data_IF_376250782467
#
_entry.id   IF_376250782467
#
_cell.length_a   1.000
_cell.length_b   1.000
_cell.length_c   1.000
_cell.angle_alpha   90.00
_cell.angle_beta   90.00
_cell.angle_gamma   90.00
#
_symmetry.space_group_name_H-M   'P 1'
#
loop_
_entity.id
_entity.type
_entity.pdbx_description
1 polymer ?
#
# COMPACT_ATOMS: atom_id res chain seq x y z
N UNK A 1 26.33 -15.89 -10.46
CA UNK A 1 25.67 -14.96 -11.82
C UNK A 1 24.52 -15.68 -12.50
N UNK A 2 23.56 -15.29 -12.32
CA UNK A 2 22.24 -15.93 -12.49
C UNK A 2 21.60 -15.38 -13.94
N UNK A 3 20.78 -15.84 -14.64
CA UNK A 3 20.62 -16.29 -16.32
C UNK A 3 19.46 -14.71 -16.31
N UNK A 4 19.31 -14.23 -17.54
CA UNK A 4 18.68 -13.29 -18.04
C UNK A 4 17.40 -14.23 -18.43
N UNK A 5 16.00 -13.43 -17.82
CA UNK A 5 14.95 -13.84 -17.72
C UNK A 5 14.46 -12.70 -18.79
N UNK A 6 14.03 -13.90 -20.03
CA UNK A 6 13.15 -13.03 -21.55
C UNK A 6 11.98 -12.56 -20.92
N UNK A 7 11.32 -11.50 -21.06
CA UNK A 7 9.94 -10.77 -20.84
C UNK A 7 9.40 -12.07 -21.93
N UNK A 8 8.04 -12.71 -21.07
CA UNK A 8 6.73 -13.71 -22.13
C UNK A 8 5.58 -12.03 -22.08
N UNK A 9 5.49 -12.06 -23.28
CA UNK A 9 4.60 -10.81 -23.90
C UNK A 9 3.57 -11.60 -23.90
N UNK A 10 2.69 -11.07 -22.95
CA UNK A 10 1.05 -11.71 -21.94
C UNK A 10 0.52 -10.33 -23.17
N UNK A 11 0.38 -10.61 -24.68
CA UNK A 11 -0.94 -10.21 -25.12
C UNK A 11 -2.14 -10.49 -25.07
N UNK A 12 -3.24 -10.70 -24.23
CA UNK A 12 -4.30 -11.27 -24.06
C UNK A 12 -5.53 -10.19 -24.82
N UNK A 13 -5.53 -10.08 -25.67
CA UNK A 13 -6.42 -9.29 -27.15
C UNK A 13 -8.10 -9.93 -26.26
N UNK A 14 -8.66 -8.93 -25.67
CA UNK A 14 -10.19 -8.81 -25.29
C UNK A 14 -10.87 -8.03 -26.71
N UNK A 15 -11.12 -8.67 -27.32
CA UNK A 15 -12.17 -8.25 -28.41
C UNK A 15 -13.60 -8.75 -27.75
N UNK A 16 -14.46 -7.83 -27.30
CA UNK A 16 -15.79 -7.75 -27.71
C UNK A 16 -16.41 -6.34 -27.28
N UNK A 17 -17.44 -6.00 -27.87
CA UNK A 17 -18.72 -5.23 -27.98
C UNK A 17 -18.40 -3.54 -27.43
N UNK A 18 -17.06 -3.21 -28.17
CA UNK A 18 -17.45 -1.23 -28.07
C UNK A 18 -17.71 -0.29 -28.81
N UNK A 19 -18.79 -1.05 -29.84
CA UNK A 19 -18.83 -0.68 -30.66
C UNK A 19 -20.00 0.48 -30.51
N UNK A 20 -21.03 0.63 -29.83
CA UNK A 20 -21.96 1.14 -29.54
C UNK A 20 -21.74 2.23 -28.63
N UNK A 21 -20.74 2.58 -28.34
CA UNK A 21 -20.57 3.18 -27.05
C UNK A 21 -19.12 4.11 -27.31
N UNK A 22 -18.21 3.79 -28.51
CA UNK A 22 -16.95 4.31 -28.62
C UNK A 22 -16.21 4.22 -27.30
N UNK A 23 -16.11 3.27 -26.51
CA UNK A 23 -15.32 2.76 -25.50
C UNK A 23 -13.74 2.75 -25.97
N UNK A 24 -12.71 3.45 -25.84
CA UNK A 24 -11.46 3.21 -26.00
C UNK A 24 -10.71 2.84 -24.84
N UNK A 25 -10.09 1.75 -24.78
CA UNK A 25 -9.23 1.20 -23.77
C UNK A 25 -8.10 1.97 -23.44
N UNK A 26 -7.97 2.86 -22.77
CA UNK A 26 -7.08 3.45 -22.46
C UNK A 26 -6.21 2.76 -21.49
N UNK A 27 -4.87 2.52 -21.71
CA UNK A 27 -3.80 2.10 -20.51
C UNK A 27 -3.57 2.61 -19.49
N UNK A 28 -3.52 1.41 -18.28
CA UNK A 28 -3.34 2.51 -16.99
C UNK A 28 -1.85 2.86 -17.31
N UNK A 29 -1.87 4.37 -16.74
CA UNK A 29 -0.74 4.86 -16.40
C UNK A 29 -0.11 4.44 -14.81
N UNK A 30 1.25 3.75 -15.17
CA UNK A 30 2.22 3.15 -14.24
C UNK A 30 2.43 4.63 -13.55
N UNK A 31 1.76 5.10 -12.40
CA UNK A 31 2.63 5.87 -11.87
C UNK A 31 3.92 5.91 -11.03
N UNK A 32 5.56 5.68 -11.62
CA UNK A 32 6.49 5.54 -10.21
C UNK A 32 6.92 7.08 -9.80
N UNK A 33 6.49 7.00 -8.44
CA UNK A 33 7.30 7.23 -7.69
C UNK A 33 8.56 7.90 -7.77
N UNK A 34 9.02 9.07 -8.25
CA UNK A 34 10.34 9.68 -8.27
C UNK A 34 10.45 10.48 -7.26
N UNK A 35 11.06 10.07 -6.28
CA UNK A 35 11.53 11.45 -5.46
C UNK A 35 13.28 11.60 -5.05
N UNK A 36 13.40 12.11 -6.44
CA UNK A 36 14.56 12.31 -7.31
C UNK A 36 15.05 13.49 -5.69
N UNK A 37 14.47 14.28 -4.77
CA UNK A 37 14.51 15.37 -4.38
C UNK A 37 14.84 14.68 -3.23
N UNK A 38 15.60 14.88 -2.17
CA UNK A 38 16.20 15.10 -0.71
C UNK A 38 15.22 16.29 -0.28
N UNK A 39 14.16 16.47 -0.41
CA UNK A 39 13.17 17.49 -0.06
C UNK A 39 13.46 17.27 1.34
N UNK A 40 14.28 17.96 2.67
CA UNK A 40 14.17 17.66 3.58
C UNK A 40 12.61 17.44 4.57
N UNK A 41 11.97 16.48 4.47
CA UNK A 41 10.72 16.27 4.71
C UNK A 41 10.82 16.68 6.71
N UNK A 42 10.41 16.97 7.53
CA UNK A 42 10.25 17.62 8.82
C UNK A 42 10.00 16.13 9.00
N UNK A 43 10.74 15.26 9.65
CA UNK A 43 10.49 13.57 10.32
C UNK A 43 9.92 14.71 11.71
N UNK A 44 9.06 14.22 12.29
CA UNK A 44 8.63 14.67 13.48
C UNK A 44 9.62 13.65 14.64
N UNK A 45 9.96 13.43 15.61
CA UNK A 45 10.44 12.99 16.30
C UNK A 45 9.70 12.02 17.14
N UNK A 46 10.22 10.56 17.26
CA UNK A 46 9.58 9.39 17.46
C UNK A 46 9.22 9.70 18.95
N UNK A 47 8.24 10.21 20.21
CA UNK A 47 8.39 10.41 21.08
C UNK A 47 8.18 9.53 22.49
N UNK A 48 7.56 8.27 21.53
CA UNK A 48 7.83 6.61 22.31
C UNK A 48 8.99 5.78 22.27
N UNK A 49 9.93 6.26 20.88
CA UNK A 49 11.66 6.46 21.08
C UNK A 49 11.60 4.37 21.55
N UNK A 50 10.70 3.35 20.74
CA UNK A 50 10.47 2.14 20.91
C UNK A 50 10.45 1.62 22.14
N UNK A 51 9.92 2.60 23.49
CA UNK A 51 9.98 2.27 24.53
C UNK A 51 8.29 1.76 25.02
N UNK A 52 8.10 0.68 25.37
CA UNK A 52 6.69 -0.26 24.91
C UNK A 52 6.66 -0.78 26.68
N UNK A 53 6.83 0.06 27.50
CA UNK A 53 6.50 -0.38 28.86
C UNK A 53 6.33 0.67 29.73
N UNK A 54 5.18 0.70 29.29
CA UNK A 54 4.50 2.32 30.25
C UNK A 54 4.66 1.97 31.76
N UNK A 55 5.14 2.81 32.64
CA UNK A 55 4.50 2.64 34.15
C UNK A 55 3.35 2.16 34.84
N UNK A 56 2.11 3.19 34.02
CA UNK A 56 0.74 2.91 34.56
C UNK A 56 -0.33 2.03 32.79
N UNK A 57 -1.27 1.89 33.43
CA UNK A 57 -2.33 1.85 32.73
C UNK A 57 -2.83 2.72 31.89
N UNK A 58 -3.42 3.33 30.72
CA UNK A 58 -3.98 4.67 30.09
C UNK A 58 -2.99 5.70 29.64
N UNK A 59 -1.42 4.96 29.92
CA UNK A 59 -0.42 6.70 29.59
C UNK A 59 -0.19 6.47 27.89
N UNK A 60 0.08 5.36 27.33
CA UNK A 60 -0.10 5.07 26.28
C UNK A 60 -0.11 4.06 25.20
N UNK A 61 -0.97 4.21 24.48
CA UNK A 61 -1.97 3.35 23.39
C UNK A 61 -1.46 3.33 22.29
N UNK A 62 -0.78 1.96 21.61
CA UNK A 62 -1.27 1.61 19.71
C UNK A 62 -1.97 1.49 19.00
N UNK A 63 -1.98 2.52 18.00
CA UNK A 63 -3.15 1.79 16.92
C UNK A 63 -2.61 1.48 15.89
N UNK A 64 -3.10 0.12 15.21
CA UNK A 64 -2.76 0.09 13.71
C UNK A 64 -3.92 -0.62 12.71
N UNK A 65 -3.86 0.04 11.50
CA UNK A 65 -5.04 -0.28 10.18
C UNK A 65 -4.19 -1.18 9.45
N UNK A 66 -5.14 -2.52 9.88
CA UNK A 66 -4.68 -3.58 8.93
C UNK A 66 -6.29 -3.58 7.46
N UNK A 67 -5.21 -4.01 6.58
CA UNK A 67 -6.11 -4.39 5.36
C UNK A 67 -5.99 -5.69 4.92
N UNK A 68 -7.07 -6.48 5.66
CA UNK A 68 -6.97 -7.87 5.31
C UNK A 68 -7.83 -8.49 3.62
N UNK A 69 -7.19 -8.87 3.18
CA UNK A 69 -7.75 -9.28 1.73
C UNK A 69 -8.86 -10.78 2.42
N UNK A 70 -10.18 -11.06 1.71
CA UNK A 70 -11.16 -11.85 1.66
C UNK A 70 -11.44 -12.01 0.33
N UNK A 71 -12.48 -13.42 0.20
CA UNK A 71 -12.75 -13.38 -1.19
C UNK A 71 -13.69 -12.66 -1.62
N UNK A 72 -14.40 -11.74 -1.32
CA UNK A 72 -15.10 -11.04 -1.76
C UNK A 72 -14.88 -9.66 -1.87
N UNK A 73 -13.57 -8.69 -1.17
CA UNK A 73 -12.71 -7.63 -1.12
C UNK A 73 -11.67 -7.14 -0.14
N UNK A 74 -11.93 -6.11 0.22
CA UNK A 74 -10.71 -5.86 1.82
C UNK A 74 -11.67 -5.56 2.74
N UNK A 75 -11.24 -5.83 3.87
CA UNK A 75 -11.62 -5.55 5.39
C UNK A 75 -11.01 -4.93 5.78
N UNK A 76 -11.15 -3.52 6.45
CA UNK A 76 -10.61 -2.56 7.08
C UNK A 76 -10.67 -2.79 8.35
N UNK A 77 -9.51 -3.28 9.51
CA UNK A 77 -9.61 -3.76 10.85
C UNK A 77 -8.62 -2.69 11.33
N UNK A 78 -9.17 -2.21 12.36
CA UNK A 78 -8.80 -1.54 13.34
C UNK A 78 -8.30 -1.84 14.81
N UNK A 79 -7.40 -2.26 15.24
CA UNK A 79 -6.80 -2.32 16.64
C UNK A 79 -5.90 -1.36 17.27
N UNK A 80 -6.73 -1.14 18.51
CA UNK A 80 -6.57 -0.32 19.35
C UNK A 80 -5.87 -1.21 20.40
N UNK A 81 -4.51 -1.36 21.30
CA UNK A 81 -4.25 -1.71 22.42
C UNK A 81 -3.53 -1.03 23.53
N UNK A 82 -3.60 -0.88 24.62
CA UNK A 82 -3.14 -0.23 26.01
C UNK A 82 -1.73 -0.83 26.07
N UNK A 83 -0.29 -0.07 25.69
CA UNK A 83 1.21 -0.47 26.62
C UNK A 83 1.45 -1.21 27.62
N UNK A 84 0.58 -0.86 28.67
CA UNK A 84 0.78 -1.70 30.13
C UNK A 84 0.33 -3.21 30.04
#
# INVERSE_FOLDING_TARGET
MMPEMQDIKSQTKSKSSSSRLRLLSKGVHKFKYKTDMIIPHNVVSNTLATKFNPDKLNIIWIMDIIYIKIGEGWLSLHVIIDLY
#
